data_IF_245857503896
#
_entry.id   IF_245857503896
#
_cell.length_a   1.000
_cell.length_b   1.000
_cell.length_c   1.000
_cell.angle_alpha   90.00
_cell.angle_beta   90.00
_cell.angle_gamma   90.00
#
_symmetry.space_group_name_H-M   'P 1'
#
loop_
_entity.id
_entity.type
_entity.pdbx_description
1 polymer ?
#
# COMPACT_ATOMS: atom_id res chain seq x y z
N UNK A 1 1.57 3.37 7.55
CA UNK A 1 0.71 4.09 6.16
C UNK A 1 -0.72 3.20 5.98
N UNK A 2 -1.23 3.78 5.52
CA UNK A 2 -2.36 2.89 5.60
C UNK A 2 -2.95 2.52 3.51
N UNK A 3 -2.73 1.69 3.54
CA UNK A 3 -2.94 0.95 1.90
C UNK A 3 -4.64 0.74 1.85
N UNK A 4 -4.69 1.22 0.52
CA UNK A 4 -6.28 1.92 0.69
C UNK A 4 -6.52 0.92 -1.10
N UNK A 5 -7.96 0.47 -1.45
CA UNK A 5 -8.12 -0.15 -2.64
C UNK A 5 -7.97 1.39 -3.62
N UNK A 6 -7.63 2.21 -3.61
CA UNK A 6 -7.63 3.67 -4.43
C UNK A 6 -6.15 2.83 -5.02
N UNK A 7 -5.05 3.10 -3.89
CA UNK A 7 -4.01 2.41 -4.32
C UNK A 7 -3.52 1.31 -5.00
N UNK A 8 -4.32 0.20 -4.57
CA UNK A 8 -4.34 -0.89 -5.51
C UNK A 8 -4.87 -0.51 -6.54
N UNK A 9 -5.46 0.17 -7.17
CA UNK A 9 -6.00 0.04 -8.43
C UNK A 9 -4.71 1.31 -9.20
N UNK A 10 -4.18 2.05 -8.29
CA UNK A 10 -3.28 2.74 -9.09
C UNK A 10 -2.13 2.32 -9.63
N UNK A 11 -1.73 1.14 -8.64
CA UNK A 11 -0.65 0.01 -8.72
C UNK A 11 -1.01 -1.16 -9.81
N UNK A 12 -2.04 -1.12 -10.46
CA UNK A 12 -2.61 -2.05 -11.24
C UNK A 12 -2.39 -3.22 -10.82
N UNK A 13 -2.10 -3.57 -9.41
CA UNK A 13 -2.43 -4.74 -9.26
C UNK A 13 -3.17 -5.90 -9.57
N UNK A 14 -2.94 -7.06 -9.79
CA UNK A 14 -3.47 -7.98 -10.51
C UNK A 14 -4.73 -8.18 -9.88
N UNK A 15 -5.81 -9.25 -10.92
CA UNK A 15 -6.92 -9.67 -10.02
C UNK A 15 -7.20 -9.95 -8.87
N UNK A 16 -6.26 -11.07 -8.80
CA UNK A 16 -6.43 -12.38 -7.80
C UNK A 16 -5.83 -11.40 -6.27
N UNK A 17 -5.08 -10.55 -6.01
CA UNK A 17 -4.56 -10.12 -5.27
C UNK A 17 -5.26 -9.00 -4.91
N UNK A 18 -6.22 -7.97 -5.63
CA UNK A 18 -7.18 -7.29 -5.48
C UNK A 18 -8.10 -7.65 -4.92
N UNK A 19 -8.29 -9.03 -5.38
CA UNK A 19 -9.54 -9.96 -4.62
C UNK A 19 -9.60 -9.97 -3.41
N UNK A 20 -8.38 -11.30 -3.15
CA UNK A 20 -7.49 -11.27 -1.64
C UNK A 20 -7.68 -9.84 -1.07
N UNK A 21 -6.91 -8.80 -1.08
CA UNK A 21 -7.29 -7.55 -0.21
C UNK A 21 -8.57 -7.15 0.01
N UNK A 22 -9.73 -7.36 -1.05
CA UNK A 22 -10.53 -6.81 -0.20
C UNK A 22 -11.62 -7.78 0.24
N UNK A 23 -11.21 -8.92 0.56
CA UNK A 23 -11.43 -9.96 1.52
C UNK A 23 -11.15 -9.81 2.92
N UNK A 24 -9.78 -9.34 2.84
CA UNK A 24 -9.00 -9.40 4.35
C UNK A 24 -9.08 -7.95 5.03
N UNK A 25 -8.87 -7.10 3.85
CA UNK A 25 -8.61 -5.54 4.25
C UNK A 25 -10.37 -4.73 3.59
N UNK A 26 -11.45 -4.78 3.92
CA UNK A 26 -12.68 -4.40 3.37
C UNK A 26 -12.79 -2.77 3.68
N UNK A 27 -12.01 -2.54 4.17
CA UNK A 27 -11.93 -0.89 4.58
C UNK A 27 -10.29 -0.46 4.45
N UNK A 28 -9.79 -1.17 3.57
CA UNK A 28 -8.04 -0.69 3.51
C UNK A 28 -7.41 -1.20 4.99
N UNK A 29 -5.71 -1.45 4.72
CA UNK A 29 -5.40 -2.32 6.46
C UNK A 29 -3.89 -1.09 6.20
N UNK A 30 -3.19 -1.51 7.55
CA UNK A 30 -2.28 -1.22 7.76
C UNK A 30 -0.76 -1.86 6.92
N UNK A 31 -0.17 -0.96 6.26
CA UNK A 31 1.46 -1.81 5.69
C UNK A 31 1.77 -2.95 6.32
N UNK A 32 1.89 -3.03 7.82
CA UNK A 32 2.22 -4.31 8.83
C UNK A 32 1.29 -4.89 8.83
N UNK A 33 0.23 -4.98 8.62
CA UNK A 33 -1.08 -5.66 9.33
C UNK A 33 -1.45 -6.99 7.90
N UNK A 34 -1.12 -6.22 6.42
CA UNK A 34 -1.33 -6.36 5.30
C UNK A 34 0.14 -7.33 4.90
N UNK A 35 1.11 -7.04 4.94
CA UNK A 35 2.64 -7.55 5.02
C UNK A 35 2.35 -9.23 5.81
N UNK A 36 2.02 -8.98 7.35
CA UNK A 36 1.85 -9.90 7.88
C UNK A 36 0.95 -11.17 7.06
N UNK A 37 -0.22 -10.52 7.26
CA UNK A 37 -1.11 -11.70 6.34
C UNK A 37 -0.94 -12.02 5.31
N UNK A 38 0.40 -11.52 4.20
CA UNK A 38 0.85 -12.18 3.02
C UNK A 38 1.83 -13.11 3.10
N UNK A 39 2.72 -12.93 4.60
CA UNK A 39 3.63 -14.05 5.08
C UNK A 39 3.11 -15.23 5.76
N UNK A 40 2.18 -15.34 6.28
CA UNK A 40 1.62 -16.21 7.12
C UNK A 40 1.03 -16.93 5.93
N UNK A 41 0.04 -16.40 5.09
CA UNK A 41 -0.75 -17.39 4.22
C UNK A 41 0.49 -17.54 2.48
N UNK A 42 1.32 -17.25 2.95
CA UNK A 42 2.77 -17.62 2.05
C UNK A 42 2.38 -16.73 0.59
N UNK A 43 2.06 -15.85 0.71
CA UNK A 43 1.99 -14.84 -0.50
C UNK A 43 3.14 -14.02 -0.56
N UNK A 44 4.96 -14.40 -0.42
CA UNK A 44 6.06 -13.89 -0.27
C UNK A 44 6.32 -12.99 -1.27
N UNK A 45 6.30 -13.51 -2.82
CA UNK A 45 6.73 -12.37 -3.90
C UNK A 45 5.79 -11.05 -3.69
N UNK A 46 4.09 -11.31 -3.42
CA UNK A 46 3.91 -10.43 -3.06
C UNK A 46 3.87 -9.56 -1.66
N UNK A 47 4.54 -9.73 -0.85
CA UNK A 47 4.92 -9.49 0.80
C UNK A 47 6.05 -8.08 0.49
N UNK A 48 7.08 -8.79 -0.65
CA UNK A 48 8.66 -8.39 -1.48
C UNK A 48 7.98 -6.93 -1.93
N UNK A 49 7.00 -7.23 -3.15
CA UNK A 49 6.50 -6.31 -4.18
C UNK A 49 5.56 -5.27 -3.66
N UNK A 50 5.29 -5.52 -2.04
CA UNK A 50 4.27 -4.68 -0.89
C UNK A 50 4.97 -3.61 -0.83
N UNK A 51 6.23 -3.88 -0.63
CA UNK A 51 7.63 -3.19 -0.31
C UNK A 51 7.88 -1.97 -0.77
N UNK A 52 8.26 -1.93 -2.11
CA UNK A 52 8.26 -1.42 -3.49
C UNK A 52 7.30 0.20 -3.72
N UNK A 53 5.73 -0.75 -3.58
CA UNK A 53 4.89 0.01 -3.48
C UNK A 53 4.53 0.70 -2.48
N UNK A 54 5.14 0.47 -1.41
CA UNK A 54 4.61 1.08 0.19
C UNK A 54 5.78 2.19 -0.04
N UNK A 55 6.78 2.06 -0.34
CA UNK A 55 8.32 2.93 -0.58
C UNK A 55 7.60 4.08 -1.16
N UNK A 56 7.05 3.98 -2.42
CA UNK A 56 6.94 5.26 -3.69
C UNK A 56 5.72 5.89 -3.22
N UNK A 57 4.68 5.29 -2.43
CA UNK A 57 3.78 5.76 -1.78
C UNK A 57 4.24 6.95 -0.67
N UNK A 58 4.96 6.30 0.14
CA UNK A 58 5.24 6.97 1.36
C UNK A 58 6.19 8.22 0.49
N UNK A 59 6.94 8.09 0.17
CA UNK A 59 7.69 9.37 -0.69
C UNK A 59 7.16 9.89 -1.13
N UNK A 60 5.91 10.11 -1.86
CA UNK A 60 4.97 10.71 -2.57
C UNK A 60 4.39 11.14 -1.79
N UNK A 61 3.79 10.85 -0.16
CA UNK A 61 2.99 11.57 0.93
C UNK A 61 4.37 12.64 1.50
N UNK A 62 5.40 12.51 2.10
CA UNK A 62 6.52 13.15 2.19
C UNK A 62 7.04 14.56 1.39
N UNK A 63 7.02 14.00 0.32
CA UNK A 63 7.60 15.12 -0.63
C UNK A 63 6.31 16.19 -0.81
N UNK A 64 4.80 15.42 -0.52
CA UNK A 64 3.93 16.55 -0.70
C UNK A 64 3.93 17.04 0.63
N UNK A 65 4.09 16.50 2.11
CA UNK A 65 4.09 17.17 3.04
C UNK A 65 5.17 18.45 3.21
N UNK A 66 5.87 18.21 2.47
CA UNK A 66 7.51 18.97 2.45
C UNK A 66 6.91 20.75 1.51
N UNK A 67 6.40 20.02 0.37
CA UNK A 67 5.94 20.94 -0.66
C UNK A 67 4.45 22.14 -0.06
N UNK A 68 3.80 21.37 0.28
CA UNK A 68 2.69 22.41 1.47
C UNK A 68 3.28 23.17 2.44
N UNK A 69 4.10 22.51 3.30
CA UNK A 69 4.89 23.66 3.96
C UNK A 69 5.78 25.04 3.35
N UNK A 70 6.90 24.33 2.27
CA UNK A 70 7.08 25.49 1.69
C UNK A 70 6.08 26.73 1.22
N UNK A 71 4.88 26.27 0.67
CA UNK A 71 4.23 27.07 -0.40
C UNK A 71 3.18 28.12 0.74
N UNK A 72 3.29 27.82 1.94
CA UNK A 72 2.53 28.69 2.94
C UNK A 72 3.56 29.36 3.27
N UNK A 73 5.00 29.76 3.00
CA UNK A 73 5.67 30.92 3.13
C UNK A 73 5.92 32.25 1.97
#
# INVERSE_FOLDING_TARGET
MIITRADLREWRIGAVMYRWFLRHFPRGGSYADIHHALIEEGYTDWAESLVEYAWKKWLADENFAHQEVSSMQ
#
